data_IF_162525527513
#
_entry.id   IF_162525527513
#
_cell.length_a   1.000
_cell.length_b   1.000
_cell.length_c   1.000
_cell.angle_alpha   90.00
_cell.angle_beta   90.00
_cell.angle_gamma   90.00
#
_symmetry.space_group_name_H-M   'P 1'
#
loop_
_entity.id
_entity.type
_entity.pdbx_description
1 polymer ?
#
# COMPACT_ATOMS: atom_id res chain seq x y z
N UNK A 1 14.26 9.91 16.07
CA UNK A 1 13.17 9.26 16.06
C UNK A 1 12.32 8.20 17.27
N UNK A 2 11.31 8.60 17.68
CA UNK A 2 11.05 7.27 18.70
C UNK A 2 10.45 6.05 18.34
N UNK A 3 10.68 5.16 19.22
CA UNK A 3 9.56 4.18 19.17
C UNK A 3 8.49 4.09 18.01
N UNK A 4 7.57 4.74 18.82
CA UNK A 4 6.19 5.18 18.66
C UNK A 4 6.30 5.54 17.39
N UNK A 5 6.74 6.23 16.76
CA UNK A 5 6.50 7.13 15.83
C UNK A 5 6.91 6.20 14.78
N UNK A 6 8.25 5.10 14.36
CA UNK A 6 8.07 4.34 13.41
C UNK A 6 7.12 2.92 13.41
N UNK A 7 5.96 2.53 14.49
CA UNK A 7 4.78 2.23 14.73
C UNK A 7 3.71 2.78 13.97
N UNK A 8 3.87 4.23 14.41
CA UNK A 8 2.50 4.85 13.80
C UNK A 8 2.77 4.65 12.10
N UNK A 9 4.18 4.95 11.54
CA UNK A 9 4.18 5.33 10.45
C UNK A 9 3.67 3.36 9.37
N UNK A 10 4.52 2.47 10.05
CA UNK A 10 4.06 1.02 9.76
C UNK A 10 2.48 0.80 9.46
N UNK A 11 1.79 1.25 10.56
CA UNK A 11 0.33 1.21 11.14
C UNK A 11 -0.63 2.13 9.23
N UNK A 12 -0.10 3.50 9.73
CA UNK A 12 -0.64 4.05 8.58
C UNK A 12 -0.63 3.62 7.32
N UNK A 13 1.00 3.06 6.74
CA UNK A 13 1.47 2.66 5.56
C UNK A 13 0.28 1.58 5.26
N UNK A 14 0.41 0.21 6.16
CA UNK A 14 -0.23 -0.72 6.21
C UNK A 14 -1.95 -0.41 5.67
N UNK A 15 -2.45 0.63 6.31
CA UNK A 15 -3.86 1.21 6.13
C UNK A 15 -3.91 1.38 4.77
N UNK A 16 -2.97 2.69 4.24
CA UNK A 16 -3.25 2.84 2.74
C UNK A 16 -2.90 1.97 1.69
N UNK A 17 -2.19 0.86 2.09
CA UNK A 17 -1.61 -0.10 1.43
C UNK A 17 -3.29 -0.63 1.15
N UNK A 18 -4.11 -1.48 2.66
CA UNK A 18 -5.50 -1.71 2.36
C UNK A 18 -6.69 -1.03 1.41
N UNK A 19 -6.27 0.42 1.91
CA UNK A 19 -7.46 1.14 1.05
C UNK A 19 -6.75 1.20 -0.98
N UNK A 20 -5.70 0.87 -1.19
CA UNK A 20 -5.12 1.11 -2.77
C UNK A 20 -5.41 -0.43 -3.03
N UNK A 21 -5.73 -1.59 -2.10
CA UNK A 21 -5.75 -2.26 -2.79
C UNK A 21 -7.47 -2.73 -2.79
N UNK A 22 -8.51 -2.54 -2.35
CA UNK A 22 -9.78 -2.43 -2.16
C UNK A 22 -10.21 -1.47 -3.39
N UNK A 23 -9.63 -0.51 -3.48
CA UNK A 23 -9.39 0.48 -4.75
C UNK A 23 -9.22 -0.48 -6.11
N UNK A 24 -8.47 -1.27 -5.95
CA UNK A 24 -8.31 -1.76 -7.37
C UNK A 24 -8.81 -3.30 -7.66
N UNK A 25 -9.56 -3.32 -6.28
CA UNK A 25 -11.03 -4.35 -6.64
C UNK A 25 -12.21 -3.94 -7.00
N UNK A 26 -12.33 -2.52 -7.10
CA UNK A 26 -13.66 -1.65 -6.79
C UNK A 26 -13.40 -1.10 -8.62
N UNK A 27 -12.46 -0.83 -8.98
CA UNK A 27 -11.79 -0.31 -10.78
C UNK A 27 -12.46 -1.44 -11.15
N UNK A 28 -13.75 -1.62 -12.08
CA UNK A 28 -14.20 -2.71 -13.16
C UNK A 28 -14.29 -1.82 -14.16
N UNK A 29 -13.78 -2.42 -15.12
CA UNK A 29 -13.27 -1.51 -16.85
C UNK A 29 -13.81 -3.08 -17.15
N UNK A 30 -14.36 -2.65 -18.30
CA UNK A 30 -14.82 -3.82 -19.65
C UNK A 30 -14.34 -3.16 -21.16
N UNK A 31 -13.08 -3.53 -21.02
CA UNK A 31 -12.39 -3.36 -22.38
C UNK A 31 -10.98 -3.82 -22.44
N UNK A 32 -9.95 -4.28 -24.06
CA UNK A 32 -8.99 -4.69 -23.92
C UNK A 32 -8.13 -3.31 -23.86
N UNK A 33 -8.26 -2.10 -23.35
CA UNK A 33 -7.36 -1.15 -23.48
C UNK A 33 -8.15 -0.30 -22.31
N UNK A 34 -8.79 -0.37 -21.42
CA UNK A 34 -9.78 0.18 -20.41
C UNK A 34 -8.35 0.70 -19.35
N UNK A 35 -8.70 1.88 -19.39
CA UNK A 35 -8.23 2.62 -17.87
C UNK A 35 -8.14 2.15 -17.12
N UNK A 36 -9.56 1.50 -16.85
CA UNK A 36 -9.56 1.10 -15.58
C UNK A 36 -8.03 -0.48 -15.26
N UNK A 37 -8.24 -1.03 -15.92
CA UNK A 37 -6.90 -2.07 -15.74
C UNK A 37 -5.76 -1.09 -15.63
N UNK A 38 -5.30 -0.58 -16.33
CA UNK A 38 -4.23 0.57 -15.93
C UNK A 38 -3.68 0.48 -14.34
N UNK A 39 -5.08 1.85 -14.30
CA UNK A 39 -5.39 1.85 -12.86
C UNK A 39 -5.20 1.20 -11.85
N UNK A 40 -5.80 -0.28 -11.82
CA UNK A 40 -5.85 -1.63 -11.28
C UNK A 40 -3.98 -1.32 -11.24
N UNK A 41 -3.38 -1.55 -12.19
CA UNK A 41 -1.98 -2.15 -12.32
C UNK A 41 -1.29 -0.91 -11.15
N UNK A 42 -1.57 0.41 -11.58
CA UNK A 42 -1.09 1.15 -10.82
C UNK A 42 -1.24 1.35 -9.22
N UNK A 43 -2.57 0.70 -8.71
CA UNK A 43 -3.11 0.65 -7.55
C UNK A 43 -2.56 -0.08 -7.10
N UNK A 44 -2.27 -1.52 -7.73
CA UNK A 44 -1.11 -2.57 -7.21
C UNK A 44 -0.16 -2.61 -6.51
N UNK A 45 0.68 -1.68 -7.67
CA UNK A 45 2.49 -0.99 -7.86
C UNK A 45 2.28 -0.75 -6.74
N UNK A 46 1.23 0.54 -6.58
CA UNK A 46 1.20 1.52 -5.17
C UNK A 46 1.05 0.39 -3.64
N UNK A 47 0.12 -0.08 -3.91
CA UNK A 47 0.11 -0.96 -2.82
C UNK A 47 1.32 -1.87 -2.28
N UNK A 48 2.12 -2.48 -3.15
CA UNK A 48 3.23 -3.04 -2.77
C UNK A 48 4.47 -2.41 -2.19
N UNK A 49 4.37 -1.08 -2.85
CA UNK A 49 5.36 -0.59 -2.03
C UNK A 49 4.96 0.10 -1.07
N UNK A 50 3.54 0.44 -0.48
CA UNK A 50 3.52 1.05 1.03
C UNK A 50 3.91 -0.53 1.98
N UNK A 51 3.20 -1.61 1.50
CA UNK A 51 3.52 -2.73 2.00
C UNK A 51 4.99 -3.06 2.61
N UNK A 52 5.97 -2.87 1.91
CA UNK A 52 7.10 -3.23 1.24
C UNK A 52 8.23 -2.19 2.91
N UNK A 53 7.46 -0.75 2.55
CA UNK A 53 7.88 0.78 3.20
C UNK A 53 7.13 0.15 5.03
N UNK A 54 5.86 -0.27 5.16
CA UNK A 54 5.58 -0.78 6.44
C UNK A 54 6.31 -1.88 6.93
N UNK A 55 6.46 -2.74 6.16
CA UNK A 55 7.19 -3.97 6.56
C UNK A 55 8.88 -3.25 7.14
N UNK A 56 9.65 -2.90 6.65
CA UNK A 56 10.81 -2.07 6.51
C UNK A 56 11.00 -1.15 7.77
N UNK A 57 9.86 -0.56 8.12
CA UNK A 57 9.65 0.54 9.01
C UNK A 57 9.63 -0.42 10.71
N UNK A 58 8.39 -1.54 10.47
CA UNK A 58 8.08 -2.46 10.93
C UNK A 58 9.15 -2.89 11.99
N UNK A 59 10.49 -3.50 10.70
CA UNK A 59 11.71 -4.75 11.58
C UNK A 59 12.28 -3.51 12.27
N UNK A 60 12.89 -2.13 11.88
CA UNK A 60 13.26 -1.05 12.24
C UNK A 60 12.43 -0.68 13.89
N UNK A 61 11.23 -0.55 14.02
CA UNK A 61 10.75 -0.34 14.65
C UNK A 61 11.32 -1.45 15.94
N UNK A 62 11.36 -2.90 15.50
CA UNK A 62 11.50 -3.88 16.63
C UNK A 62 12.76 -4.12 17.11
N UNK A 63 13.77 -3.87 16.26
CA UNK A 63 15.62 -3.47 16.12
C UNK A 63 15.91 -2.16 17.56
N UNK A 64 14.93 -0.96 17.62
CA UNK A 64 14.84 -0.17 18.87
C UNK A 64 14.31 -0.38 19.38
#
# INVERSE_FOLDING_TARGET
MKKNTYKAISIISLALAAVACLGAITVTGGGFMDLSNIARYILLGSAAIFTLTAVITGKMSRKK
#
